data_IF_285636261056
#
_entry.id   IF_285636261056
#
_cell.length_a   1.000
_cell.length_b   1.000
_cell.length_c   1.000
_cell.angle_alpha   90.00
_cell.angle_beta   90.00
_cell.angle_gamma   90.00
#
_symmetry.space_group_name_H-M   'P 1'
#
loop_
_entity.id
_entity.type
_entity.pdbx_description
1 polymer ?
#
# COMPACT_ATOMS: atom_id res chain seq x y z
N UNK A 1 1.88 15.00 -9.13
CA UNK A 1 1.35 16.48 -9.10
C UNK A 1 0.94 16.99 -7.18
N UNK A 2 1.37 18.31 -7.20
CA UNK A 2 1.53 18.60 -6.23
C UNK A 2 0.32 20.27 -6.88
N UNK A 3 -0.52 20.81 -6.16
CA UNK A 3 -1.61 22.30 -6.37
C UNK A 3 -1.62 22.64 -4.99
N UNK A 4 -1.39 24.31 -5.29
CA UNK A 4 -1.85 25.30 -4.51
C UNK A 4 -3.17 25.74 -4.89
N UNK A 5 -4.16 25.35 -4.07
CA UNK A 5 -5.53 26.55 -4.17
C UNK A 5 -5.71 28.02 -3.82
N UNK A 6 -5.58 28.85 -4.26
CA UNK A 6 -6.03 30.25 -3.93
C UNK A 6 -7.62 30.13 -3.79
N UNK A 7 -8.29 31.73 -3.78
CA UNK A 7 -9.56 31.75 -4.12
C UNK A 7 -10.01 31.94 -5.57
N UNK A 8 -9.33 31.57 -6.77
CA UNK A 8 -9.88 32.11 -8.10
C UNK A 8 -9.22 31.21 -8.72
N UNK A 9 -8.26 30.65 -8.05
CA UNK A 9 -7.30 30.01 -9.34
C UNK A 9 -5.99 29.46 -8.06
N UNK A 10 -4.92 29.13 -8.88
CA UNK A 10 -3.41 29.00 -8.38
C UNK A 10 -2.54 28.44 -8.94
N UNK A 11 -1.80 28.19 -8.44
CA UNK A 11 -0.51 27.07 -9.25
C UNK A 11 -0.46 25.28 -9.12
N UNK A 12 0.33 24.81 -10.29
CA UNK A 12 0.29 23.67 -9.90
C UNK A 12 1.63 23.25 -10.77
N UNK A 13 1.90 22.39 -9.85
CA UNK A 13 3.57 21.45 -10.32
C UNK A 13 3.29 20.09 -10.61
N UNK A 14 3.70 19.95 -11.97
CA UNK A 14 3.74 18.34 -11.99
C UNK A 14 5.37 18.15 -12.88
N UNK A 15 5.28 16.85 -12.90
CA UNK A 15 6.62 16.05 -13.98
C UNK A 15 5.47 15.29 -14.91
N UNK A 16 6.11 15.16 -16.29
CA UNK A 16 5.73 14.48 -17.24
C UNK A 16 6.67 13.36 -17.47
N UNK A 17 6.90 12.77 -16.25
CA UNK A 17 7.56 11.57 -16.26
C UNK A 17 7.54 10.02 -16.40
N UNK A 18 7.60 9.55 -17.11
CA UNK A 18 7.13 8.04 -17.85
C UNK A 18 8.29 7.02 -17.26
N UNK A 19 9.31 7.27 -16.82
CA UNK A 19 10.35 6.19 -16.25
C UNK A 19 10.53 6.17 -14.80
N UNK A 20 9.08 6.60 -13.97
CA UNK A 20 9.44 6.25 -12.38
C UNK A 20 10.29 6.81 -11.53
N UNK A 21 10.95 8.16 -12.15
CA UNK A 21 12.03 8.12 -11.41
C UNK A 21 11.77 8.99 -10.10
N UNK A 22 12.32 8.62 -8.62
CA UNK A 22 12.49 9.16 -7.59
C UNK A 22 12.23 10.88 -7.09
N UNK A 23 11.27 11.10 -7.04
CA UNK A 23 10.55 12.47 -7.26
C UNK A 23 10.38 12.45 -5.42
N UNK A 24 11.03 14.16 -4.80
CA UNK A 24 10.36 14.45 -3.44
C UNK A 24 9.49 15.86 -3.55
N UNK A 25 8.40 15.70 -2.40
CA UNK A 25 8.69 17.32 -1.95
C UNK A 25 8.15 17.68 -0.96
N UNK A 26 8.77 18.64 -0.41
CA UNK A 26 9.08 18.89 1.03
C UNK A 26 8.35 20.63 1.05
N UNK A 27 7.20 20.46 2.22
CA UNK A 27 6.77 21.35 2.44
C UNK A 27 7.04 22.33 3.71
N UNK A 28 7.70 23.00 4.14
CA UNK A 28 8.30 24.40 4.71
C UNK A 28 7.34 25.40 5.35
N UNK A 29 6.87 25.00 6.62
CA UNK A 29 6.53 26.38 7.31
C UNK A 29 7.65 27.40 8.05
N UNK A 30 7.84 28.48 7.89
CA UNK A 30 8.28 29.63 8.92
C UNK A 30 7.27 30.61 9.00
N UNK A 31 6.83 30.74 10.08
CA UNK A 31 5.87 31.72 10.70
C UNK A 31 4.40 31.52 10.01
N UNK A 32 4.13 33.09 9.24
CA UNK A 32 3.16 33.12 8.41
C UNK A 32 3.89 32.93 6.89
N UNK A 33 4.67 32.47 6.88
CA UNK A 33 5.41 31.90 4.84
C UNK A 33 5.34 30.67 5.35
N UNK A 34 5.48 29.85 3.72
CA UNK A 34 5.79 28.60 3.59
C UNK A 34 6.19 28.58 2.28
N UNK A 35 7.32 27.17 1.87
CA UNK A 35 8.11 27.43 0.88
C UNK A 35 7.87 25.56 0.20
N UNK A 36 7.51 25.06 -0.80
CA UNK A 36 7.67 24.16 -1.67
C UNK A 36 8.78 23.76 -2.01
N UNK A 37 9.57 22.69 -1.66
CA UNK A 37 10.31 22.59 -2.69
C UNK A 37 10.52 21.15 -3.44
N UNK A 38 10.88 21.23 -4.51
CA UNK A 38 10.72 20.16 -5.63
C UNK A 38 12.02 19.14 -5.78
N UNK A 39 12.29 18.11 -5.80
CA UNK A 39 13.30 17.46 -5.81
C UNK A 39 13.02 16.28 -6.83
N UNK A 40 14.12 15.89 -7.49
CA UNK A 40 14.18 14.12 -8.35
C UNK A 40 15.83 13.67 -7.57
N UNK A 41 15.60 12.50 -7.41
CA UNK A 41 16.92 11.87 -7.44
C UNK A 41 17.20 10.77 -8.59
N UNK A 42 18.50 11.07 -8.18
CA UNK A 42 19.26 9.50 -9.58
C UNK A 42 18.53 7.72 -8.59
N UNK A 43 18.77 6.80 -9.57
CA UNK A 43 18.76 5.86 -8.55
C UNK A 43 19.66 5.43 -7.98
N UNK A 44 19.41 4.96 -6.67
CA UNK A 44 20.95 4.26 -5.84
C UNK A 44 21.75 2.85 -6.60
N UNK A 45 22.71 2.84 -6.69
CA UNK A 45 23.72 3.99 -5.33
C UNK A 45 23.97 5.66 -6.01
N UNK A 46 23.53 6.38 -5.16
CA UNK A 46 23.43 7.71 -5.64
C UNK A 46 25.25 8.27 -6.00
N UNK A 47 26.24 7.63 -5.36
CA UNK A 47 27.48 8.46 -5.36
C UNK A 47 28.28 7.90 -6.49
N UNK A 48 27.41 6.55 -6.91
CA UNK A 48 28.06 6.29 -8.18
C UNK A 48 27.30 6.84 -9.33
N UNK A 49 26.85 7.76 -9.60
CA UNK A 49 26.12 8.18 -10.85
C UNK A 49 26.85 9.32 -11.40
N UNK A 50 27.29 8.86 -12.61
CA UNK A 50 28.08 9.92 -13.37
C UNK A 50 27.42 10.83 -14.13
N UNK A 51 25.80 10.24 -14.15
CA UNK A 51 25.23 11.33 -15.50
C UNK A 51 24.01 10.79 -14.82
N UNK A 52 23.31 11.92 -14.77
CA UNK A 52 21.39 11.95 -14.00
C UNK A 52 20.84 12.53 -15.14
N UNK A 53 19.85 11.98 -15.43
CA UNK A 53 18.54 12.62 -16.19
C UNK A 53 17.73 13.02 -15.76
N UNK A 54 16.98 13.95 -15.34
CA UNK A 54 15.75 14.81 -15.05
C UNK A 54 14.67 14.65 -15.82
N UNK A 55 13.47 14.14 -15.15
CA UNK A 55 12.11 14.81 -15.84
C UNK A 55 11.95 15.97 -16.13
N UNK A 56 11.46 15.95 -17.23
CA UNK A 56 10.60 17.08 -17.29
C UNK A 56 9.55 17.68 -16.12
N UNK A 57 9.86 18.96 -15.59
CA UNK A 57 9.12 19.31 -14.89
C UNK A 57 8.05 20.60 -15.11
N UNK A 58 7.27 20.92 -14.94
CA UNK A 58 5.62 21.91 -15.51
C UNK A 58 5.14 22.64 -14.09
N UNK A 59 5.49 23.85 -14.25
CA UNK A 59 5.13 24.87 -13.36
C UNK A 59 4.08 25.54 -14.51
N UNK A 60 2.92 25.91 -13.43
CA UNK A 60 1.70 26.74 -14.33
C UNK A 60 0.66 27.33 -13.06
N UNK A 61 -0.40 27.94 -14.12
CA UNK A 61 -0.75 28.79 -13.38
C UNK A 61 -2.43 27.92 -13.57
N UNK A 62 -3.48 28.01 -12.66
CA UNK A 62 -4.71 27.65 -13.26
C UNK A 62 -5.47 28.81 -12.52
N UNK A 63 -6.98 29.29 -13.35
CA UNK A 63 -8.31 29.35 -12.76
C UNK A 63 -9.18 28.80 -12.78
N UNK A 64 -9.83 28.60 -11.56
CA UNK A 64 -11.07 28.20 -11.27
C UNK A 64 -10.62 27.21 -10.33
N UNK A 65 -11.73 25.92 -10.16
CA UNK A 65 -10.78 25.01 -8.89
C UNK A 65 -10.05 23.87 -9.32
N UNK A 66 -8.71 23.38 -8.12
CA UNK A 66 -7.76 22.33 -8.17
C UNK A 66 -8.54 21.35 -8.84
N UNK A 67 -9.85 21.15 -9.33
CA UNK A 67 -9.99 20.25 -9.97
C UNK A 67 -9.48 19.91 -11.51
N UNK A 68 -9.55 21.22 -12.02
CA UNK A 68 -8.49 22.25 -13.24
C UNK A 68 -7.14 21.23 -13.11
N UNK A 69 -6.38 21.39 -12.90
CA UNK A 69 -5.30 20.64 -13.00
C UNK A 69 -4.85 19.31 -12.46
N UNK A 70 -6.11 18.89 -11.90
CA UNK A 70 -6.14 17.44 -11.15
C UNK A 70 -6.19 16.55 -12.57
N UNK A 71 -7.73 17.31 -13.65
CA UNK A 71 -8.19 16.29 -14.84
C UNK A 71 -7.11 16.74 -15.49
N UNK A 72 -6.18 17.49 -16.04
CA UNK A 72 -5.25 17.57 -16.85
C UNK A 72 -4.48 16.18 -16.40
N UNK A 73 -3.82 16.50 -15.28
CA UNK A 73 -2.86 15.60 -14.94
C UNK A 73 -3.63 14.06 -15.18
N UNK A 74 -4.68 13.56 -14.60
CA UNK A 74 -5.25 12.15 -14.82
C UNK A 74 -5.00 12.09 -16.41
N UNK A 75 -5.64 13.01 -17.42
CA UNK A 75 -5.73 12.88 -18.59
C UNK A 75 -4.00 12.17 -19.00
N UNK A 76 -3.26 12.81 -19.06
CA UNK A 76 -1.74 12.79 -19.14
C UNK A 76 -1.38 11.23 -19.04
N UNK A 77 -1.61 11.63 -17.31
CA UNK A 77 -1.44 10.14 -16.92
C UNK A 77 -2.17 8.74 -17.83
N UNK A 78 -3.17 9.04 -17.87
CA UNK A 78 -4.03 7.56 -18.91
C UNK A 78 -3.17 7.92 -20.18
N UNK A 79 -2.93 8.54 -20.96
CA UNK A 79 -2.18 9.12 -22.27
C UNK A 79 -0.95 8.24 -22.12
N UNK A 80 -0.12 8.75 -20.88
CA UNK A 80 1.44 8.43 -20.96
C UNK A 80 1.60 7.31 -20.21
N UNK A 81 0.83 6.86 -19.45
CA UNK A 81 1.20 5.41 -18.21
C UNK A 81 0.24 4.35 -19.06
N UNK A 82 -0.78 4.74 -19.40
CA UNK A 82 -2.21 3.59 -19.45
C UNK A 82 -2.21 2.68 -18.74
N UNK A 83 -2.91 3.13 -17.49
CA UNK A 83 -3.59 2.69 -16.04
C UNK A 83 -4.36 1.46 -16.68
N UNK A 84 -5.10 0.40 -15.77
CA UNK A 84 -5.99 -0.15 -16.05
C UNK A 84 -7.28 0.15 -16.03
N UNK A 85 -8.02 0.05 -17.46
CA UNK A 85 -9.31 0.43 -17.04
C UNK A 85 -10.00 0.45 -16.22
N UNK A 86 -11.16 0.99 -15.16
CA UNK A 86 -11.96 0.71 -14.29
C UNK A 86 -12.72 -0.51 -14.76
N UNK A 87 -13.70 -0.31 -16.10
CA UNK A 87 -14.04 -1.38 -17.03
C UNK A 87 -13.86 -2.61 -16.50
N UNK A 88 -11.96 -3.25 -16.50
CA UNK A 88 -11.59 -4.13 -16.52
C UNK A 88 -11.62 -5.16 -14.91
N UNK A 89 -11.76 -3.81 -14.20
CA UNK A 89 -12.14 -4.43 -12.38
C UNK A 89 -13.71 -5.32 -12.61
N UNK A 90 -13.49 -6.30 -11.30
CA UNK A 90 -15.04 -6.98 -11.17
C UNK A 90 -15.94 -5.96 -11.14
N UNK A 91 -17.15 -6.40 -11.71
CA UNK A 91 -18.28 -5.07 -11.80
C UNK A 91 -18.66 -4.59 -9.78
N UNK A 92 -18.60 -5.22 -8.55
CA UNK A 92 -18.80 -5.18 -7.73
C UNK A 92 -17.88 -4.15 -7.20
N UNK A 93 -16.67 -4.07 -7.39
CA UNK A 93 -15.47 -2.96 -7.12
C UNK A 93 -16.29 -1.47 -7.63
N UNK A 94 -17.60 -1.03 -8.41
CA UNK A 94 -17.50 -0.08 -8.57
C UNK A 94 -19.16 0.44 -7.52
N UNK A 95 -19.26 -0.83 -6.92
CA UNK A 95 -20.26 -0.83 -6.10
C UNK A 95 -20.11 -0.60 -4.45
N UNK A 96 -19.22 -0.50 -4.56
CA UNK A 96 -18.38 -0.37 -3.01
C UNK A 96 -18.69 0.98 -2.49
N UNK A 97 -19.25 1.51 -1.65
CA UNK A 97 -19.61 2.68 -0.75
C UNK A 97 -18.93 2.83 0.20
N UNK A 98 -18.58 1.55 0.91
CA UNK A 98 -18.32 1.73 2.39
C UNK A 98 -17.19 0.48 2.81
N UNK A 99 -16.32 0.94 3.32
CA UNK A 99 -14.87 0.06 3.70
C UNK A 99 -15.40 0.38 5.33
N UNK A 100 -15.48 -1.08 5.89
CA UNK A 100 -15.35 -1.27 7.39
C UNK A 100 -14.21 -2.19 8.06
N UNK A 101 -13.17 -1.32 8.65
CA UNK A 101 -12.33 -2.25 9.68
C UNK A 101 -12.81 -3.29 10.45
N UNK A 102 -11.99 -3.96 10.69
CA UNK A 102 -13.03 -5.28 10.90
C UNK A 102 -11.04 -5.81 11.84
N UNK A 103 -10.87 -5.33 12.97
CA UNK A 103 -9.82 -5.91 13.77
C UNK A 103 -10.31 -7.15 14.13
N UNK A 104 -9.62 -8.71 14.02
CA UNK A 104 -9.63 -9.59 14.67
C UNK A 104 -9.07 -9.66 16.15
N UNK A 105 -8.77 -8.38 16.67
CA UNK A 105 -8.18 -8.38 18.01
C UNK A 105 -9.33 -9.37 19.17
N UNK A 106 -8.39 -10.12 19.93
CA UNK A 106 -9.04 -11.03 21.42
C UNK A 106 -10.48 -11.10 20.76
N UNK A 107 -11.07 -11.40 19.74
CA UNK A 107 -12.16 -12.26 19.52
C UNK A 107 -13.57 -11.68 19.13
N UNK A 108 -13.32 -9.86 18.96
CA UNK A 108 -13.79 -9.06 19.11
C UNK A 108 -14.75 -9.03 17.58
N UNK A 109 -14.64 -10.04 16.38
CA UNK A 109 -15.07 -9.58 15.15
C UNK A 109 -15.09 -11.66 15.10
N UNK A 110 -16.12 -12.19 15.73
CA UNK A 110 -17.14 -13.24 15.55
C UNK A 110 -17.52 -12.88 14.50
N UNK A 111 -18.12 -14.33 13.81
CA UNK A 111 -19.07 -14.42 12.51
C UNK A 111 -20.39 -13.76 13.02
N UNK A 112 -21.06 -14.10 13.91
CA UNK A 112 -22.51 -13.37 14.63
C UNK A 112 -22.22 -11.74 14.42
N UNK A 113 -21.45 -10.83 14.55
CA UNK A 113 -21.86 -9.53 14.14
C UNK A 113 -22.03 -8.96 12.81
N UNK A 114 -21.59 -10.01 12.07
CA UNK A 114 -22.30 -9.73 10.21
C UNK A 114 -23.83 -9.25 10.50
N UNK A 115 -24.78 -10.59 11.38
CA UNK A 115 -26.09 -10.55 11.51
C UNK A 115 -26.45 -8.85 11.90
N UNK A 116 -25.50 -8.65 12.89
CA UNK A 116 -26.56 -6.93 12.89
C UNK A 116 -25.71 -6.20 12.08
N UNK A 117 -24.52 -5.80 11.49
CA UNK A 117 -23.90 -5.49 10.97
C UNK A 117 -25.18 -5.23 9.19
N UNK A 118 -25.39 -5.89 9.36
CA UNK A 118 -26.10 -5.87 7.71
C UNK A 118 -27.42 -5.31 7.81
N UNK A 119 -28.23 -5.24 9.28
CA UNK A 119 -29.42 -4.03 9.20
C UNK A 119 -28.80 -2.91 9.38
N UNK A 120 -27.65 -2.09 9.56
CA UNK A 120 -27.42 -1.21 9.52
C UNK A 120 -26.45 -0.61 8.18
N UNK A 121 -26.20 -1.18 7.21
CA UNK A 121 -25.34 -1.33 5.95
C UNK A 121 -26.21 -2.30 4.83
N UNK A 122 -25.65 -1.66 3.78
CA UNK A 122 -25.90 -2.45 2.94
C UNK A 122 -24.61 -3.22 2.44
N UNK A 123 -25.04 -4.33 2.80
CA UNK A 123 -23.83 -5.58 2.67
C UNK A 123 -23.10 -5.68 1.37
N UNK A 124 -24.33 -5.80 0.15
CA UNK A 124 -23.42 -5.78 -1.25
C UNK A 124 -22.64 -4.49 -1.61
N UNK A 125 -23.00 -3.42 -0.95
CA UNK A 125 -22.07 -2.24 -1.28
C UNK A 125 -20.78 -1.82 -0.31
N UNK A 126 -20.68 -3.13 0.43
CA UNK A 126 -19.84 -2.48 2.04
C UNK A 126 -18.53 -3.79 2.05
N UNK A 127 -17.30 -3.25 1.85
CA UNK A 127 -16.20 -4.17 1.72
C UNK A 127 -15.78 -4.12 2.85
N UNK A 128 -15.65 -5.31 3.72
CA UNK A 128 -15.09 -5.93 5.62
C UNK A 128 -13.56 -5.88 4.93
N UNK A 129 -12.91 -4.79 6.10
CA UNK A 129 -11.20 -4.91 5.59
C UNK A 129 -11.12 -5.67 6.81
N UNK A 130 -10.56 -7.10 7.00
CA UNK A 130 -10.45 -8.00 7.75
C UNK A 130 -8.77 -7.69 8.17
N UNK A 131 -8.42 -6.99 8.71
CA UNK A 131 -7.52 -6.62 9.68
C UNK A 131 -7.47 -8.07 10.79
N UNK A 132 -5.96 -8.52 10.90
CA UNK A 132 -5.76 -9.42 12.01
C UNK A 132 -6.09 -10.92 11.85
N UNK A 133 -6.39 -10.88 10.48
CA UNK A 133 -6.86 -12.60 10.06
C UNK A 133 -6.13 -13.59 10.02
N UNK A 134 -4.90 -13.51 10.62
CA UNK A 134 -3.34 -14.79 10.54
C UNK A 134 -3.01 -14.90 11.88
N UNK A 135 -3.30 -16.22 12.18
CA UNK A 135 -2.91 -16.84 13.57
C UNK A 135 -1.54 -16.24 14.45
N UNK A 136 -1.07 -15.91 13.63
CA UNK A 136 0.43 -14.96 14.25
C UNK A 136 -0.08 -13.45 14.58
N UNK A 137 -1.03 -13.19 14.09
CA UNK A 137 -1.36 -11.62 14.72
C UNK A 137 -0.93 -10.02 13.81
N UNK A 138 -1.47 -8.99 13.99
CA UNK A 138 -0.86 -8.19 13.66
C UNK A 138 0.10 -7.78 13.24
N UNK A 139 1.26 -7.23 12.10
CA UNK A 139 2.65 -6.49 11.98
C UNK A 139 3.57 -8.03 12.96
N UNK A 140 3.01 -9.15 13.14
CA UNK A 140 4.17 -10.16 13.24
C UNK A 140 4.05 -11.29 12.35
N UNK A 141 5.35 -11.63 12.56
CA UNK A 141 5.66 -13.20 11.48
C UNK A 141 5.36 -13.34 9.86
N UNK A 142 5.74 -11.67 9.53
CA UNK A 142 5.27 -12.11 8.11
C UNK A 142 6.64 -12.65 7.31
N UNK A 143 6.36 -13.52 6.49
CA UNK A 143 5.19 -13.06 5.10
C UNK A 143 4.65 -14.27 5.57
N UNK A 144 4.23 -14.96 6.62
CA UNK A 144 3.38 -15.90 7.02
C UNK A 144 1.97 -15.84 7.11
N UNK A 145 1.22 -16.19 6.17
CA UNK A 145 -0.24 -16.05 5.60
C UNK A 145 -1.68 -17.07 6.33
N UNK A 146 -1.27 -18.20 7.87
CA UNK A 146 -1.83 -18.56 7.88
C UNK A 146 -3.27 -18.22 8.74
N UNK A 147 -4.58 -18.59 8.30
CA UNK A 147 -5.06 -17.98 8.82
C UNK A 147 -5.35 -18.10 9.92
N UNK A 148 -6.01 -17.43 11.32
CA UNK A 148 -6.51 -17.70 12.64
C UNK A 148 -7.99 -18.82 12.75
N UNK A 149 -7.34 -19.86 13.42
CA UNK A 149 -7.98 -21.06 13.36
C UNK A 149 -8.84 -21.33 15.01
N UNK A 150 -8.11 -20.80 15.98
CA UNK A 150 -8.48 -20.78 17.86
C UNK A 150 -9.46 -19.66 18.77
N UNK A 151 -9.78 -18.98 17.97
CA UNK A 151 -10.45 -18.09 18.68
C UNK A 151 -11.99 -17.55 18.07
N UNK A 152 -11.36 -17.25 16.46
CA UNK A 152 -12.48 -16.82 15.60
C UNK A 152 -12.04 -17.55 14.17
N UNK A 153 -12.77 -18.19 13.96
CA UNK A 153 -12.26 -18.91 12.21
C UNK A 153 -12.70 -18.60 11.30
N UNK A 154 -11.60 -18.02 10.44
CA UNK A 154 -11.85 -17.17 9.57
C UNK A 154 -12.69 -17.03 8.63
N UNK A 155 -12.16 -18.71 8.48
CA UNK A 155 -13.35 -19.32 7.23
C UNK A 155 -14.83 -18.98 7.36
N UNK A 156 -15.13 -19.18 8.81
CA UNK A 156 -16.69 -19.31 9.79
C UNK A 156 -16.71 -17.87 9.01
N UNK A 157 -16.35 -16.49 9.82
CA UNK A 157 -16.35 -15.61 9.35
C UNK A 157 -16.80 -14.85 7.91
N UNK A 158 -16.17 -15.74 7.20
CA UNK A 158 -15.82 -15.52 5.37
C UNK A 158 -17.17 -16.40 4.62
N UNK A 159 -17.97 -17.10 5.32
CA UNK A 159 -19.20 -17.72 5.04
C UNK A 159 -20.00 -17.31 5.10
N UNK A 160 -20.27 -16.43 6.43
CA UNK A 160 -21.11 -15.81 7.18
C UNK A 160 -21.09 -14.36 6.56
N UNK A 161 -20.46 -13.71 6.09
CA UNK A 161 -19.95 -12.36 5.80
C UNK A 161 -20.58 -12.84 3.82
N UNK A 162 -20.02 -13.72 3.38
CA UNK A 162 -20.59 -14.18 1.98
C UNK A 162 -22.52 -14.69 2.07
N UNK A 163 -23.12 -14.34 3.34
CA UNK A 163 -23.92 -15.16 3.09
C UNK A 163 -25.23 -14.08 3.69
N UNK A 164 -24.80 -12.97 4.30
CA UNK A 164 -25.13 -11.74 3.65
C UNK A 164 -24.89 -10.54 2.62
N UNK A 165 -23.76 -11.22 1.94
CA UNK A 165 -23.80 -10.36 0.77
C UNK A 165 -22.72 -9.27 0.73
N UNK A 166 -21.70 -9.39 2.08
CA UNK A 166 -20.81 -8.71 1.77
C UNK A 166 -19.72 -9.25 1.37
N UNK A 167 -18.69 -8.85 0.94
CA UNK A 167 -17.29 -8.61 0.18
C UNK A 167 -16.22 -8.40 1.13
N UNK A 168 -14.94 -9.13 1.54
CA UNK A 168 -13.94 -9.53 2.05
C UNK A 168 -12.80 -9.54 1.92
N UNK A 169 -11.87 -7.93 2.35
CA UNK A 169 -10.78 -8.06 1.87
C UNK A 169 -9.48 -8.27 3.09
N UNK A 170 -8.91 -8.88 3.36
CA UNK A 170 -7.96 -9.18 4.35
C UNK A 170 -6.96 -8.33 4.09
N UNK A 171 -5.77 -8.28 5.10
CA UNK A 171 -4.71 -7.47 4.72
C UNK A 171 -3.54 -8.51 4.40
N UNK A 172 -2.87 -8.38 3.91
CA UNK A 172 -1.37 -8.56 3.65
C UNK A 172 -0.12 -7.51 3.32
N UNK A 173 0.67 -7.81 3.94
CA UNK A 173 1.82 -6.82 3.75
C UNK A 173 2.88 -7.29 2.48
N UNK A 174 3.03 -6.35 1.55
CA UNK A 174 3.46 -6.42 0.22
C UNK A 174 4.97 -6.89 0.43
N UNK A 175 5.73 -6.06 1.49
CA UNK A 175 7.10 -6.40 1.39
C UNK A 175 7.61 -6.66 2.98
N UNK A 176 6.67 -7.22 3.92
CA UNK A 176 7.50 -7.54 5.17
C UNK A 176 8.07 -8.55 4.85
N UNK A 177 9.37 -9.20 5.79
CA UNK A 177 9.45 -10.11 6.53
C UNK A 177 10.02 -9.89 7.65
N UNK A 178 9.68 -10.61 8.48
CA UNK A 178 9.74 -10.25 10.15
C UNK A 178 11.14 -11.15 10.22
N UNK A 179 12.22 -10.64 11.02
CA UNK A 179 13.20 -10.94 11.27
C UNK A 179 13.26 -12.46 12.16
N UNK A 180 12.34 -12.43 12.87
CA UNK A 180 12.23 -13.96 12.93
C UNK A 180 11.36 -14.86 12.79
N UNK A 181 11.34 -14.45 11.54
CA UNK A 181 10.33 -15.12 10.55
C UNK A 181 11.51 -16.37 9.77
N UNK A 182 11.08 -17.82 9.86
CA UNK A 182 12.51 -18.51 9.19
C UNK A 182 12.96 -18.18 7.65
N UNK A 183 11.95 -17.61 6.82
CA UNK A 183 12.42 -16.84 5.03
C UNK A 183 12.78 -15.76 5.27
N UNK A 184 13.62 -15.05 6.35
CA UNK A 184 14.32 -13.82 6.82
C UNK A 184 15.53 -14.07 6.06
N UNK A 185 16.60 -15.69 6.53
CA UNK A 185 17.77 -15.70 5.86
C UNK A 185 18.10 -16.21 4.79
N UNK A 186 16.92 -16.63 3.61
CA UNK A 186 16.67 -16.54 2.66
C UNK A 186 16.53 -14.76 1.72
N UNK A 187 15.23 -14.45 2.14
CA UNK A 187 15.48 -12.84 1.87
C UNK A 187 16.11 -11.14 2.69
N UNK A 188 16.95 -11.93 3.14
CA UNK A 188 17.70 -10.54 3.76
C UNK A 188 18.70 -9.69 2.77
N UNK A 189 19.47 -10.72 1.95
CA UNK A 189 19.90 -10.22 0.77
C UNK A 189 19.34 -9.18 0.03
N UNK A 190 18.27 -9.53 0.11
CA UNK A 190 16.99 -8.17 -0.74
C UNK A 190 16.34 -7.66 -0.05
N UNK A 191 16.55 -7.30 1.39
CA UNK A 191 16.12 -6.45 2.43
C UNK A 191 16.89 -5.09 1.57
N UNK A 192 16.00 -3.89 1.33
CA UNK A 192 15.98 -2.54 0.86
C UNK A 192 16.97 -2.13 1.77
N UNK A 193 17.62 -1.01 1.18
CA UNK A 193 18.39 -0.19 1.89
C UNK A 193 18.47 1.18 1.52
N UNK A 194 18.79 2.35 3.13
CA UNK A 194 19.17 3.55 2.62
C UNK A 194 19.75 4.04 1.51
N UNK A 195 19.52 4.75 0.72
CA UNK A 195 20.00 5.12 -0.94
C UNK A 195 21.54 6.10 -0.87
N UNK A 196 21.33 7.07 1.11
CA UNK A 196 22.80 6.78 0.86
C UNK A 196 23.74 6.72 2.06
N UNK A 197 23.30 6.01 2.86
CA UNK A 197 23.66 5.74 3.98
C UNK A 197 23.98 4.00 3.73
N UNK A 198 23.14 3.19 2.68
CA UNK A 198 23.67 1.47 2.74
C UNK A 198 23.01 1.17 3.71
N UNK A 199 22.99 1.66 4.86
CA UNK A 199 21.66 0.56 6.33
C UNK A 199 20.70 0.19 5.68
N UNK A 200 20.35 -0.99 6.20
CA UNK A 200 19.07 -1.99 5.90
C UNK A 200 17.86 -1.20 6.76
N UNK A 201 16.55 -1.20 5.46
CA UNK A 201 15.36 -0.44 5.93
C UNK A 201 14.50 -1.66 6.68
N UNK A 202 13.19 -1.00 7.07
CA UNK A 202 12.66 -1.59 7.76
C UNK A 202 11.53 -1.32 8.91
N UNK A 203 10.86 -2.02 9.26
CA UNK A 203 9.70 -1.28 10.66
C UNK A 203 10.49 -1.56 11.72
N UNK A 204 10.45 -0.99 12.55
CA UNK A 204 11.24 -1.13 14.22
C UNK A 204 12.45 -1.19 14.11
N UNK A 205 13.07 -1.66 13.07
CA UNK A 205 14.55 -1.49 13.37
C UNK A 205 14.88 -0.75 14.34
N UNK A 206 16.09 -1.28 15.37
CA UNK A 206 17.20 -0.76 15.66
C UNK A 206 16.46 0.59 16.95
N UNK A 207 15.28 0.32 16.89
CA UNK A 207 14.26 1.25 18.32
C UNK A 207 13.92 0.11 19.34
N UNK A 208 14.67 -0.65 20.01
CA UNK A 208 14.53 -1.37 21.11
C UNK A 208 13.91 -2.20 20.86
N UNK A 209 12.58 -2.64 19.90
CA UNK A 209 11.93 -3.39 20.11
C UNK A 209 12.22 -4.56 19.98
N UNK A 210 11.40 -6.11 20.31
CA UNK A 210 11.58 -6.96 20.47
C UNK A 210 11.59 -7.90 18.87
N UNK A 211 12.72 -8.54 18.58
CA UNK A 211 12.90 -9.08 17.22
C UNK A 211 11.68 -9.53 16.83
N UNK A 212 10.91 -10.32 17.10
CA UNK A 212 9.20 -10.28 17.04
C UNK A 212 8.67 -9.60 16.28
N UNK A 213 8.95 -8.17 16.47
CA UNK A 213 8.00 -7.36 16.04
C UNK A 213 8.86 -6.28 15.07
N UNK A 214 9.80 -6.76 15.11
CA UNK A 214 10.94 -6.20 13.90
C UNK A 214 10.68 -6.78 12.58
N UNK A 215 10.59 -6.33 11.20
CA UNK A 215 10.56 -7.09 10.08
C UNK A 215 11.12 -5.56 8.67
N UNK A 216 12.24 -6.61 8.24
CA UNK A 216 12.82 -6.01 7.14
C UNK A 216 11.91 -5.80 5.93
N UNK A 217 12.12 -4.80 5.17
CA UNK A 217 11.39 -4.43 3.83
C UNK A 217 11.90 -5.25 2.51
N UNK A 218 11.64 -5.55 1.81
CA UNK A 218 12.25 -6.45 1.28
C UNK A 218 12.05 -5.79 -0.02
N UNK A 219 12.57 -5.80 -1.40
CA UNK A 219 12.79 -5.24 -2.38
C UNK A 219 11.85 -5.81 -3.43
N UNK A 220 10.67 -5.88 -3.44
CA UNK A 220 9.94 -6.61 -4.62
C UNK A 220 10.23 -6.38 -6.19
N UNK A 221 11.31 -5.82 -6.63
CA UNK A 221 12.23 -6.42 -7.90
C UNK A 221 12.56 -7.75 -7.61
N UNK A 222 12.81 -8.44 -6.18
CA UNK A 222 13.31 -9.85 -6.17
C UNK A 222 12.25 -10.57 -6.96
N UNK A 223 13.09 -11.24 -8.07
CA UNK A 223 11.78 -12.71 -8.42
C UNK A 223 11.57 -13.65 -7.54
N UNK A 224 12.46 -14.25 -6.87
CA UNK A 224 12.07 -14.98 -5.48
C UNK A 224 11.05 -14.92 -4.50
N UNK A 225 11.17 -13.41 -4.24
CA UNK A 225 10.16 -12.90 -3.16
C UNK A 225 8.97 -12.65 -3.97
N UNK A 226 9.10 -11.71 -4.84
CA UNK A 226 7.32 -12.18 -5.51
C UNK A 226 6.56 -13.47 -5.85
N UNK A 227 7.61 -14.34 -6.48
CA UNK A 227 6.67 -15.56 -6.49
C UNK A 227 6.81 -16.44 -5.13
N UNK A 228 7.68 -16.44 -4.14
CA UNK A 228 6.76 -16.84 -2.59
C UNK A 228 5.33 -15.65 -2.25
N UNK A 229 5.38 -14.43 -2.37
CA UNK A 229 4.61 -13.91 -1.97
C UNK A 229 2.94 -14.09 -2.84
N UNK A 230 3.38 -13.99 -3.84
CA UNK A 230 2.09 -14.72 -4.92
C UNK A 230 1.57 -16.00 -4.53
N UNK A 231 2.53 -17.21 -4.10
CA UNK A 231 2.32 -17.97 -3.96
C UNK A 231 1.23 -18.26 -2.90
N UNK A 232 1.81 -17.51 -1.80
CA UNK A 232 1.70 -17.75 -0.38
C UNK A 232 -0.60 -16.68 -0.50
N UNK A 233 -0.35 -15.76 -1.25
CA UNK A 233 -1.71 -14.85 -0.83
C UNK A 233 -2.66 -16.00 -2.24
N UNK A 234 -1.65 -16.87 -3.35
CA UNK A 234 -2.76 -17.87 -4.08
C UNK A 234 -3.31 -18.55 -3.20
N UNK A 235 -2.58 -19.28 -2.19
CA UNK A 235 -3.31 -20.51 -1.42
C UNK A 235 -4.31 -19.81 -0.95
N UNK A 236 -4.02 -19.00 -0.35
CA UNK A 236 -5.52 -18.01 1.02
C UNK A 236 -6.18 -17.82 -0.01
N UNK A 237 -6.34 -17.42 -0.97
CA UNK A 237 -7.70 -17.32 -2.51
C UNK A 237 -7.82 -18.64 -2.71
N UNK A 238 -7.35 -20.03 -3.03
CA UNK A 238 -8.08 -21.05 -3.69
C UNK A 238 -8.38 -21.60 -2.46
N UNK A 239 -8.03 -21.06 -1.10
CA UNK A 239 -9.20 -22.14 0.19
C UNK A 239 -10.39 -21.42 0.64
N UNK A 240 -10.33 -20.03 0.60
CA UNK A 240 -10.98 -19.27 1.67
C UNK A 240 -12.04 -18.41 0.31
N UNK A 241 -11.46 -17.93 -0.92
CA UNK A 241 -12.27 -17.28 -1.89
C UNK A 241 -12.68 -16.11 -1.77
N UNK A 242 -11.49 -15.65 -1.05
CA UNK A 242 -11.85 -14.04 -0.62
C UNK A 242 -11.84 -13.41 -1.84
N UNK A 243 -12.26 -12.31 -1.89
CA UNK A 243 -12.70 -10.94 -2.93
C UNK A 243 -11.97 -10.09 -3.34
N UNK A 244 -10.66 -9.60 -2.55
CA UNK A 244 -9.62 -9.08 -2.70
C UNK A 244 -8.64 -9.13 -1.53
N UNK A 245 -7.31 -8.56 -1.53
CA UNK A 245 -5.93 -8.36 -0.61
C UNK A 245 -6.06 -6.82 -0.68
N UNK A 246 -6.18 -6.33 0.45
CA UNK A 246 -5.15 -4.85 0.99
C UNK A 246 -3.76 -5.13 0.82
N UNK A 247 -2.94 -4.58 -0.08
CA UNK A 247 -1.33 -4.78 -0.11
C UNK A 247 -1.12 -3.75 0.50
N UNK A 248 -0.92 -3.56 2.22
CA UNK A 248 -0.10 -2.95 2.94
C UNK A 248 1.34 -2.55 2.65
N UNK A 249 1.49 -1.59 2.43
CA UNK A 249 2.89 -0.79 2.22
C UNK A 249 3.27 -0.91 0.40
N UNK A 250 2.09 -0.89 -0.51
CA UNK A 250 2.40 -0.94 -1.29
C UNK A 250 3.09 -0.02 -1.97
N UNK A 251 2.72 1.25 -1.76
CA UNK A 251 2.93 2.84 -2.15
C UNK A 251 4.69 2.97 -1.53
N UNK A 252 5.37 2.53 -0.65
CA UNK A 252 6.74 2.70 -0.25
C UNK A 252 7.66 2.00 -1.19
N UNK A 253 7.82 3.49 -1.64
CA UNK A 253 9.14 2.85 -3.26
C UNK A 253 10.44 2.99 -2.60
N UNK A 254 11.13 2.65 -2.10
CA UNK A 254 12.33 3.02 -1.45
C UNK A 254 13.42 3.19 -2.89
N UNK A 255 14.55 4.22 -2.88
CA UNK A 255 15.27 3.91 -3.74
C UNK A 255 16.04 3.21 -3.14
N UNK A 256 16.25 2.11 -3.38
CA UNK A 256 17.28 0.63 -2.68
C UNK A 256 18.64 0.93 -3.07
N UNK A 257 19.20 1.31 -2.34
CA UNK A 257 20.94 0.79 -2.69
C UNK A 257 21.36 -0.64 -2.79
N UNK A 258 21.99 -1.13 -3.44
CA UNK A 258 22.51 -2.09 -3.50
C UNK A 258 23.60 -3.21 -2.57
#
# INVERSE_FOLDING_TARGET
LAILQGERGGVFVRSDDTQYQFKTIEYITEGESFALNFGQHPPAPIDQQKQITAATWRLNAYQGDWQVPALRHRQWMHEALGPADRSEMPAWVSNIELVISCPFYNSDMEAGILGKLSQLVDPEKTLLYAQDWREAGWALNYPDYTPVTSFANFGDFLREAKRYGFRVMPHANMVAVSLSNPLYGEFEKYQMRHPWTGEKIGSRLNNGYPLRVQYAWINSASHSYRKMFVEALKNVWEIYQVDAFHLDISSYIVNNAP
#
